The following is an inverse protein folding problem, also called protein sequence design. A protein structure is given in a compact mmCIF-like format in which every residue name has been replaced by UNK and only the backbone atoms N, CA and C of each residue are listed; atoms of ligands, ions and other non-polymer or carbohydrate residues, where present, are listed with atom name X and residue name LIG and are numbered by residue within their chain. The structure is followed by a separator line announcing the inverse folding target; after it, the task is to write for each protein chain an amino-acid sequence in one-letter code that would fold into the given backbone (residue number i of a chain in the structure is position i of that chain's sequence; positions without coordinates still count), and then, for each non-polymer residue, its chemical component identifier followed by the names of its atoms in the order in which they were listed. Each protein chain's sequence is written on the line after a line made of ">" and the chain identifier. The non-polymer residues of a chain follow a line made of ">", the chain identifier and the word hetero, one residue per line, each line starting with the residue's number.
data_IF_828376904237
#
_entry.id   IF_828376904237
#
_cell.length_a   1.000
_cell.length_b   1.000
_cell.length_c   1.000
_cell.angle_alpha   90.00
_cell.angle_beta   90.00
_cell.angle_gamma   90.00
#
_symmetry.space_group_name_H-M   'P 1'
#
loop_
_entity.id
_entity.type
_entity.pdbx_description
1 polymer ?
#
# COMPACT_ATOMS: atom_id res chain seq x y z
N UNK A 1 -8.45 12.71 0.10
CA UNK A 1 -7.92 12.75 -1.41
C UNK A 1 -8.74 11.13 -1.82
N UNK A 2 -8.57 11.36 -2.84
CA UNK A 2 -8.66 9.98 -3.96
C UNK A 2 -7.82 9.08 -4.09
N UNK A 3 -7.65 7.66 -3.68
CA UNK A 3 -6.56 6.65 -4.10
C UNK A 3 -6.95 6.47 -5.46
N UNK A 4 -6.28 6.74 -6.40
CA UNK A 4 -6.24 5.51 -7.51
C UNK A 4 -5.69 4.54 -8.30
N UNK A 5 -5.92 3.44 -8.68
CA UNK A 5 -5.58 2.35 -9.12
C UNK A 5 -4.78 2.42 -10.80
N UNK A 6 -3.69 2.06 -10.81
CA UNK A 6 -2.32 1.94 -11.86
C UNK A 6 -1.98 0.44 -11.83
N UNK A 7 -1.69 0.16 -12.87
CA UNK A 7 -0.97 -1.27 -13.09
C UNK A 7 0.14 -1.76 -12.04
N UNK A 8 -0.51 -2.45 -11.04
CA UNK A 8 0.45 -3.26 -10.17
C UNK A 8 0.31 -1.69 -9.38
N UNK A 9 -0.40 -1.18 -9.25
CA UNK A 9 0.13 0.33 -7.94
C UNK A 9 -1.09 1.24 -7.69
N UNK A 10 -1.12 1.63 -6.91
CA UNK A 10 -2.08 2.56 -6.46
C UNK A 10 -1.51 3.86 -6.10
N UNK A 11 -2.15 5.07 -6.41
CA UNK A 11 -1.29 6.47 -5.93
C UNK A 11 -2.28 7.40 -5.49
N UNK A 12 -1.98 8.86 -5.28
CA UNK A 12 -2.99 10.10 -4.74
C UNK A 12 -2.10 11.21 -5.92
N UNK A 13 -2.80 12.01 -6.53
CA UNK A 13 -2.46 12.70 -7.39
C UNK A 13 -2.28 12.73 -8.43
N UNK A 14 -1.44 13.18 -10.00
CA UNK A 14 -1.24 12.97 -11.24
C UNK A 14 -0.27 11.66 -11.68
N UNK A 15 -0.67 10.79 -12.36
CA UNK A 15 -0.03 9.45 -12.92
C UNK A 15 1.46 9.61 -13.06
N UNK A 16 1.35 10.97 -13.75
CA UNK A 16 3.02 11.04 -14.20
C UNK A 16 3.85 11.79 -13.24
N UNK A 17 3.58 12.16 -11.73
CA UNK A 17 4.00 12.70 -10.86
C UNK A 17 3.06 12.53 -9.35
N UNK A 18 2.87 11.70 -9.24
CA UNK A 18 2.14 11.16 -8.08
C UNK A 18 2.51 11.94 -6.11
N UNK A 19 1.77 12.25 -5.98
CA UNK A 19 2.29 12.59 -4.44
C UNK A 19 2.44 11.60 -3.13
N UNK A 20 1.47 10.95 -4.03
CA UNK A 20 2.06 9.33 -2.79
C UNK A 20 1.51 8.38 -3.95
N UNK A 21 2.09 7.23 -3.87
CA UNK A 21 2.20 5.66 -4.64
C UNK A 21 2.87 4.63 -4.04
N UNK A 22 1.80 3.62 -4.12
CA UNK A 22 2.20 2.53 -3.65
C UNK A 22 2.04 1.29 -4.46
N UNK A 23 3.46 0.42 -5.04
CA UNK A 23 3.59 -0.42 -6.29
C UNK A 23 3.73 -1.84 -5.01
N UNK A 24 2.98 -2.88 -5.62
CA UNK A 24 3.12 -4.32 -5.73
C UNK A 24 2.99 -4.80 -6.29
N UNK A 25 3.27 -6.25 -6.02
CA UNK A 25 3.59 -8.07 -7.58
C UNK A 25 2.73 -8.96 -6.32
N UNK A 26 2.00 -9.46 -7.58
CA UNK A 26 1.72 -10.93 -6.90
C UNK A 26 2.40 -11.92 -7.82
N UNK A 27 2.49 -12.94 -6.89
CA UNK A 27 3.19 -14.03 -7.51
C UNK A 27 2.49 -15.24 -7.98
N UNK A 28 2.66 -16.16 -8.12
CA UNK A 28 2.22 -17.73 -9.08
C UNK A 28 1.55 -18.19 -7.84
N UNK A 29 2.00 -18.02 -6.75
CA UNK A 29 1.13 -18.38 -5.66
C UNK A 29 0.16 -17.59 -4.86
N UNK A 30 -0.45 -16.73 -5.47
CA UNK A 30 -1.13 -15.76 -5.68
C UNK A 30 -0.62 -14.94 -3.66
N UNK A 31 0.28 -14.61 -3.40
CA UNK A 31 0.80 -14.23 -2.37
C UNK A 31 0.60 -12.50 -2.86
N UNK A 32 0.33 -11.57 -2.65
CA UNK A 32 0.84 -9.87 -2.20
C UNK A 32 1.83 -9.56 -1.93
N UNK A 33 2.75 -9.09 -2.36
CA UNK A 33 3.94 -8.35 -1.94
C UNK A 33 3.81 -7.05 -2.19
N UNK A 34 3.81 -5.83 -1.06
CA UNK A 34 4.12 -4.69 -1.46
C UNK A 34 5.63 -4.41 -1.54
N UNK A 35 5.89 -3.55 -2.95
CA UNK A 35 7.20 -3.28 -3.27
C UNK A 35 8.13 -2.21 -3.08
N UNK A 36 7.08 -0.86 -3.21
CA UNK A 36 7.84 0.56 -2.83
C UNK A 36 6.86 1.44 -2.83
N UNK A 37 6.78 2.08 -1.52
CA UNK A 37 6.23 2.93 -1.02
C UNK A 37 6.90 4.34 -1.01
N UNK A 38 6.06 5.23 -2.07
CA UNK A 38 6.33 6.57 -2.38
C UNK A 38 5.79 7.73 -1.84
N UNK A 39 5.99 8.94 -0.99
CA UNK A 39 5.30 10.10 -0.05
C UNK A 39 6.16 10.97 -0.41
N UNK A 40 5.77 12.40 -1.31
CA UNK A 40 6.22 13.46 -1.65
C UNK A 40 6.55 14.02 0.15
N UNK A 41 7.10 14.87 0.25
CA UNK A 41 7.56 15.63 1.70
C UNK A 41 6.12 16.28 2.26
N UNK A 42 5.14 17.22 0.79
CA UNK A 42 4.17 17.30 1.21
C UNK A 42 2.77 16.99 1.84
N UNK A 43 2.63 15.23 1.42
CA UNK A 43 2.11 15.03 2.30
C UNK A 43 2.52 13.41 3.57
N UNK A 44 3.86 14.24 3.97
CA UNK A 44 4.41 13.41 5.41
C UNK A 44 3.65 13.52 6.48
N UNK A 45 3.52 13.28 7.53
CA UNK A 45 2.99 13.41 8.88
C UNK A 45 0.94 13.16 8.41
N UNK A 46 0.85 12.80 7.66
CA UNK A 46 -0.78 13.08 7.04
C UNK A 46 -1.13 11.32 7.69
N UNK A 47 -0.72 10.12 7.95
CA UNK A 47 -0.88 9.29 7.68
C UNK A 47 -1.32 8.56 6.34
N UNK A 48 -1.43 9.25 4.80
CA UNK A 48 -1.30 8.55 3.66
C UNK A 48 -0.28 7.15 3.51
N UNK A 49 0.60 7.12 4.34
CA UNK A 49 1.00 5.54 3.87
C UNK A 49 0.17 4.13 4.46
N UNK A 50 -0.44 4.76 5.36
CA UNK A 50 -1.06 4.06 6.45
C UNK A 50 -2.24 3.49 5.52
N UNK A 51 -3.25 4.78 4.71
CA UNK A 51 -4.11 4.42 4.03
C UNK A 51 -3.72 4.02 3.14
N UNK A 52 -3.19 4.19 2.21
CA UNK A 52 -2.36 3.04 0.88
C UNK A 52 -2.04 1.70 1.14
N UNK A 53 -1.55 1.33 2.21
CA UNK A 53 -1.10 -0.30 2.64
C UNK A 53 -2.26 -0.33 3.45
N UNK A 54 -3.06 0.22 3.89
CA UNK A 54 -4.63 -0.76 4.17
C UNK A 54 -5.43 -0.74 2.91
N UNK A 55 -5.33 -0.02 1.46
CA UNK A 55 -6.34 0.00 0.57
C UNK A 55 -5.55 -1.08 -0.40
N UNK A 56 -4.06 -1.49 -0.42
CA UNK A 56 -3.09 -3.03 -1.12
C UNK A 56 -3.94 -3.97 0.01
N UNK A 57 -3.85 -4.16 1.43
CA UNK A 57 -4.20 -4.91 2.20
C UNK A 57 -6.17 -5.21 1.77
N UNK A 58 -6.79 -4.10 1.29
CA UNK A 58 -8.37 -4.70 0.94
C UNK A 58 -8.06 -5.16 -0.23
N UNK A 59 -7.48 -4.85 -1.35
CA UNK A 59 -7.29 -5.19 -2.22
C UNK A 59 -6.93 -6.44 -2.68
N UNK A 60 -5.96 -7.35 -1.67
CA UNK A 60 -5.61 -8.06 -1.52
C UNK A 60 -6.50 -9.48 -1.23
N UNK A 61 -7.41 -8.96 -0.24
CA UNK A 61 -8.72 -9.47 0.86
C UNK A 61 -9.77 -9.72 -0.44
N UNK A 62 -10.09 -8.80 -1.02
CA UNK A 62 -11.15 -9.11 -2.25
C UNK A 62 -11.22 -9.65 -3.05
N UNK A 63 -9.16 -9.67 -3.74
CA UNK A 63 -9.15 -10.70 -4.71
C UNK A 63 -8.67 -12.14 -4.54
N UNK A 64 -8.76 -12.37 -3.10
CA UNK A 64 -8.54 -13.98 -2.88
C UNK A 64 -6.64 -14.03 -2.22
N UNK A 65 -6.06 -12.83 -2.61
CA UNK A 65 -4.40 -12.82 -2.44
C UNK A 65 -4.67 -13.18 -1.12
N UNK A 66 -2.89 -14.06 -1.03
CA UNK A 66 -2.33 -14.03 0.17
C UNK A 66 -1.65 -13.18 1.07
N UNK A 67 -1.50 -11.94 1.92
CA UNK A 67 -0.79 -11.53 2.00
C UNK A 67 0.59 -11.63 2.59
N UNK A 68 1.81 -11.31 2.43
CA UNK A 68 2.92 -11.50 2.76
C UNK A 68 3.38 -10.88 4.30
N UNK A 69 3.32 -11.83 5.32
CA UNK A 69 3.46 -10.79 6.90
C UNK A 69 4.91 -10.75 7.13
N UNK A 70 6.01 -11.31 6.31
CA UNK A 70 7.25 -10.68 6.68
C UNK A 70 7.37 -9.34 5.40
N UNK A 71 6.65 -8.53 4.99
CA UNK A 71 6.85 -7.32 4.85
C UNK A 71 6.81 -6.50 6.07
N UNK A 72 7.91 -5.90 6.13
CA UNK A 72 8.09 -5.00 6.97
C UNK A 72 7.36 -3.98 7.69
N UNK A 73 6.93 -3.44 5.99
CA UNK A 73 5.80 -2.12 6.17
C UNK A 73 4.37 -2.96 6.80
N UNK A 74 3.98 -3.89 6.03
CA UNK A 74 2.80 -4.78 6.82
C UNK A 74 3.29 -5.01 8.39
N UNK A 75 4.20 -5.27 8.72
CA UNK A 75 4.70 -5.87 10.04
C UNK A 75 4.52 -4.52 10.76
N UNK A 76 5.05 -3.67 10.77
CA UNK A 76 5.36 -2.06 11.44
C UNK A 76 4.03 -1.82 10.99
N UNK A 77 3.18 -1.94 10.36
CA UNK A 77 1.87 -1.59 10.35
C UNK A 77 0.91 -2.54 10.70
N UNK A 78 0.81 -3.32 11.04
CA UNK A 78 -0.06 -4.11 12.03
C UNK A 78 0.20 -4.42 13.51
N UNK A 79 1.66 -4.39 13.91
CA UNK A 79 2.08 -3.74 15.17
C UNK A 79 1.81 -2.42 15.71
N UNK A 80 1.74 -1.32 14.17
CA UNK A 80 1.14 0.01 15.35
C UNK A 80 -0.51 0.04 14.85
N UNK A 81 -1.41 -0.92 14.59
CA UNK A 81 -2.92 -0.90 14.71
C UNK A 81 -3.24 -1.73 15.89
N UNK A 82 -2.25 -2.23 16.55
CA UNK A 82 -2.49 -3.77 17.50
C UNK A 82 -2.50 -2.43 19.02
N UNK A 83 -2.06 -1.40 19.03
CA UNK A 83 -1.87 -0.88 20.31
C UNK A 83 -3.44 -0.11 20.72
N UNK A 84 -3.79 -0.35 22.19
CA UNK A 84 -5.15 -0.31 22.35
C UNK A 84 -5.53 1.52 22.55
#
# INVERSE_FOLDING_TARGET
>A
MEILKGENCFYIGDTNSPLAMITYSVDEEKKLHIVDILIRPTLQGQGIGADLVKHVINFGLENEYTLDPECIYVKEYVEEVVED
#
